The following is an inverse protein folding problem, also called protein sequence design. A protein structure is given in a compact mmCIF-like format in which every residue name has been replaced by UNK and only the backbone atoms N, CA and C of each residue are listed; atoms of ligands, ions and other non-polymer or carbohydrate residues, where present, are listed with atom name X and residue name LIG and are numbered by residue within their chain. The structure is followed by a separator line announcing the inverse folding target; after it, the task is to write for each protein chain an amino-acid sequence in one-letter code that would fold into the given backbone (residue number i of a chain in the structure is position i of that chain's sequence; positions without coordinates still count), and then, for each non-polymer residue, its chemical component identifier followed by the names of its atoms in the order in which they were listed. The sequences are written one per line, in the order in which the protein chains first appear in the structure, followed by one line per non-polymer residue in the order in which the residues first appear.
data_IF_325006350832
#
_entry.id   IF_325006350832
#
_cell.length_a   1.000
_cell.length_b   1.000
_cell.length_c   1.000
_cell.angle_alpha   90.00
_cell.angle_beta   90.00
_cell.angle_gamma   90.00
#
_symmetry.space_group_name_H-M   'P 1'
#
loop_
_entity.id
_entity.type
_entity.pdbx_description
1 polymer ?
#
# COMPACT_ATOMS: atom_id res chain seq x y z
N UNK A 1 -13.08 19.18 5.43
CA UNK A 1 -11.61 18.56 4.47
C UNK A 1 -11.68 19.10 2.86
N UNK A 2 -10.28 19.12 2.38
CA UNK A 2 -10.24 19.80 1.03
C UNK A 2 -9.64 19.34 -0.01
N UNK A 3 -9.67 18.00 -0.37
CA UNK A 3 -9.47 17.07 -0.82
C UNK A 3 -9.83 17.00 -2.09
N UNK A 4 -9.74 17.97 -3.36
CA UNK A 4 -9.79 18.51 -4.64
C UNK A 4 -10.75 17.18 -5.37
N UNK A 5 -10.05 16.16 -5.20
CA UNK A 5 -10.39 14.69 -5.81
C UNK A 5 -11.73 14.08 -5.42
N UNK A 6 -12.14 14.34 -4.46
CA UNK A 6 -13.56 13.88 -3.42
C UNK A 6 -14.78 15.14 -3.21
N UNK A 7 -15.73 14.83 -4.20
CA UNK A 7 -17.37 15.06 -4.06
C UNK A 7 -17.97 15.21 -3.05
N UNK A 8 -17.90 15.94 -2.11
CA UNK A 8 -18.12 15.69 -0.60
C UNK A 8 -19.92 15.48 -0.46
N UNK A 9 -20.63 16.00 -1.42
CA UNK A 9 -21.96 15.88 -0.90
C UNK A 9 -22.52 14.66 -2.03
N UNK A 10 -22.13 13.63 -2.59
CA UNK A 10 -22.22 12.57 -3.35
C UNK A 10 -22.00 11.66 -2.42
N UNK A 11 -23.90 10.86 -2.44
CA UNK A 11 -23.95 9.51 -1.56
C UNK A 11 -23.72 8.47 -3.02
N UNK A 12 -22.70 7.65 -2.29
CA UNK A 12 -22.73 6.31 -3.02
C UNK A 12 -23.54 4.73 -2.43
N UNK A 13 -23.27 3.87 -3.60
CA UNK A 13 -24.27 2.44 -3.10
C UNK A 13 -23.58 2.40 -2.10
N UNK A 14 -24.32 1.64 -0.77
CA UNK A 14 -23.44 0.80 -0.18
C UNK A 14 -23.02 1.42 1.24
N UNK A 15 -23.13 2.30 1.56
CA UNK A 15 -22.90 3.31 3.04
C UNK A 15 -21.21 2.95 3.08
N UNK A 16 -20.57 3.72 1.93
CA UNK A 16 -19.03 3.65 1.71
C UNK A 16 -19.23 5.39 0.90
N UNK A 17 -18.51 6.18 1.67
CA UNK A 17 -17.80 7.45 0.61
C UNK A 17 -17.41 8.77 1.89
N UNK A 18 -17.62 9.77 1.08
CA UNK A 18 -17.21 10.75 1.74
C UNK A 18 -17.72 11.39 2.78
N UNK A 19 -19.48 11.06 3.03
CA UNK A 19 -20.36 11.25 4.30
C UNK A 19 -20.21 10.69 5.36
N UNK A 20 -19.30 9.29 5.17
CA UNK A 20 -18.79 8.22 6.24
C UNK A 20 -17.12 8.79 6.52
N UNK A 21 -16.52 9.84 6.25
CA UNK A 21 -15.07 9.83 6.14
C UNK A 21 -14.92 10.16 7.64
N UNK A 22 -16.08 10.86 8.44
CA UNK A 22 -16.16 10.94 10.21
C UNK A 22 -15.86 9.91 10.52
N UNK A 23 -17.10 8.71 10.10
CA UNK A 23 -16.99 7.46 11.35
C UNK A 23 -15.58 6.67 10.93
N UNK A 24 -14.90 6.80 9.35
CA UNK A 24 -13.47 6.00 9.05
C UNK A 24 -12.56 6.50 9.90
N UNK A 25 -12.42 8.37 10.29
CA UNK A 25 -11.55 8.64 10.98
C UNK A 25 -11.77 8.51 13.01
N UNK A 26 -13.17 7.96 13.02
CA UNK A 26 -13.08 7.56 14.71
C UNK A 26 -12.58 5.85 14.59
N UNK A 27 -13.13 4.95 13.85
CA UNK A 27 -12.09 3.77 13.22
C UNK A 27 -10.77 3.95 13.28
N UNK A 28 -10.07 4.72 12.66
CA UNK A 28 -8.61 5.16 12.61
C UNK A 28 -8.19 5.53 13.97
N UNK A 29 -8.62 6.32 14.76
CA UNK A 29 -8.35 6.50 15.99
C UNK A 29 -8.91 5.65 17.25
N UNK A 30 -9.81 4.36 16.59
CA UNK A 30 -9.57 3.71 17.78
C UNK A 30 -8.96 2.51 18.05
N UNK A 31 -8.22 2.36 16.56
CA UNK A 31 -7.61 1.31 16.03
C UNK A 31 -5.60 1.90 16.64
N UNK A 32 -5.32 3.35 16.52
CA UNK A 32 -4.56 3.52 17.08
C UNK A 32 -4.56 3.61 18.36
N UNK A 33 -5.58 3.86 19.76
CA UNK A 33 -5.59 3.51 20.99
C UNK A 33 -5.40 2.27 20.84
N UNK A 34 -6.26 1.23 20.20
CA UNK A 34 -5.92 0.05 21.29
C UNK A 34 -4.97 -0.81 20.42
N UNK A 35 -3.53 -0.36 19.35
CA UNK A 35 -2.23 -0.55 19.40
C UNK A 35 -1.63 -0.29 20.27
N UNK A 36 -1.92 1.22 20.77
CA UNK A 36 -1.02 1.49 21.50
C UNK A 36 -1.02 0.84 23.04
N UNK A 37 -2.25 0.34 23.07
CA UNK A 37 -2.39 -0.54 24.30
C UNK A 37 -1.52 -1.75 24.36
N UNK A 38 -1.54 -2.39 23.31
CA UNK A 38 -0.19 -3.54 23.27
C UNK A 38 1.17 -3.60 23.17
N UNK A 39 1.46 -2.12 22.75
CA UNK A 39 2.96 -1.46 22.55
C UNK A 39 2.87 -1.22 24.15
N UNK A 40 2.30 -1.13 24.66
CA UNK A 40 2.44 0.12 26.29
C UNK A 40 2.48 -1.62 26.81
N UNK A 41 1.85 -2.85 26.86
CA UNK A 41 1.73 -4.06 27.52
C UNK A 41 3.60 -5.19 27.05
N UNK A 42 3.98 -4.88 25.44
CA UNK A 42 5.28 -5.39 25.46
C UNK A 42 6.27 -4.61 26.38
N UNK A 43 5.78 -3.60 26.65
CA UNK A 43 7.10 -2.01 26.87
C UNK A 43 7.06 -2.96 28.50
N UNK A 44 5.62 -2.78 29.06
CA UNK A 44 5.58 -3.76 30.66
C UNK A 44 6.28 -4.98 30.74
N UNK A 45 6.14 -5.55 29.99
CA UNK A 45 6.48 -7.32 30.23
C UNK A 45 8.04 -6.86 30.00
N UNK A 46 8.50 -5.80 29.35
CA UNK A 46 9.93 -5.58 28.78
C UNK A 46 10.13 -6.65 27.29
N UNK A 47 9.11 -7.38 26.77
CA UNK A 47 9.61 -7.89 25.37
C UNK A 47 10.07 -6.72 24.37
N UNK A 48 9.63 -5.52 24.53
CA UNK A 48 9.57 -4.28 23.58
C UNK A 48 11.43 -4.68 22.68
N UNK A 49 11.74 -4.58 23.16
CA UNK A 49 13.51 -4.94 22.93
C UNK A 49 13.76 -6.44 22.04
N UNK A 50 13.46 -7.71 22.51
CA UNK A 50 13.16 -8.97 22.21
C UNK A 50 12.11 -8.81 21.06
N UNK A 51 11.71 -7.99 20.43
CA UNK A 51 9.93 -8.00 20.01
C UNK A 51 10.01 -7.58 18.35
N UNK A 52 10.11 -8.01 17.14
CA UNK A 52 10.09 -7.12 16.11
C UNK A 52 8.66 -6.61 16.09
N UNK A 53 8.07 -6.00 16.08
CA UNK A 53 6.76 -4.94 15.89
C UNK A 53 6.83 -4.72 14.09
N UNK A 54 5.50 -4.81 13.63
CA UNK A 54 5.41 -4.49 12.18
C UNK A 54 3.89 -3.80 12.53
N UNK A 55 3.60 -2.77 11.58
CA UNK A 55 1.96 -2.31 11.51
C UNK A 55 2.16 -1.80 9.96
N UNK A 56 0.86 -2.46 9.28
CA UNK A 56 0.38 -2.55 7.83
C UNK A 56 -0.98 -2.65 8.05
N UNK A 57 -1.39 -2.15 6.51
CA UNK A 57 -2.82 -3.13 5.97
C UNK A 57 -2.63 -3.45 5.25
N UNK A 58 -3.51 -4.27 4.52
CA UNK A 58 -4.17 -5.13 3.38
C UNK A 58 -4.33 -4.15 1.91
N UNK A 59 -5.01 -3.01 2.40
CA UNK A 59 -5.43 -1.91 1.12
C UNK A 59 -5.49 -0.87 1.63
N UNK A 60 -5.15 0.61 0.90
CA UNK A 60 -6.15 1.81 1.39
C UNK A 60 -7.78 1.32 1.47
N UNK A 61 -8.39 2.91 1.21
CA UNK A 61 -9.54 3.40 1.18
C UNK A 61 -9.96 4.63 0.53
N UNK A 62 -9.95 4.96 -0.97
CA UNK A 62 -10.18 6.18 -1.45
C UNK A 62 -11.41 6.67 -0.77
N UNK A 63 -12.29 6.51 -0.23
CA UNK A 63 -13.33 7.65 0.77
C UNK A 63 -14.27 8.56 -0.34
N UNK A 64 -14.72 7.88 -1.68
CA UNK A 64 -15.05 9.26 -2.64
C UNK A 64 -13.88 9.88 -3.94
N UNK A 65 -12.37 9.75 -3.39
CA UNK A 65 -11.52 10.21 -3.95
C UNK A 65 -11.68 9.36 -5.31
N UNK A 66 -11.45 10.25 -6.52
CA UNK A 66 -11.79 9.91 -7.60
C UNK A 66 -12.90 9.51 -8.18
N UNK A 67 -14.20 9.28 -7.32
CA UNK A 67 -15.06 9.03 -7.30
C UNK A 67 -15.47 7.29 -7.11
N UNK A 68 -14.73 7.02 -5.96
CA UNK A 68 -14.13 5.51 -5.94
C UNK A 68 -14.90 5.42 -4.14
N UNK A 69 -15.47 4.42 -3.90
CA UNK A 69 -15.74 4.39 -2.67
C UNK A 69 -14.86 4.17 -1.44
N UNK A 70 -13.83 2.71 -2.30
CA UNK A 70 -13.25 1.75 -1.37
C UNK A 70 -12.32 1.68 -2.29
N UNK A 71 -11.52 0.16 -2.31
CA UNK A 71 -10.74 -0.36 -3.04
C UNK A 71 -10.64 -0.86 -4.34
N UNK A 72 -9.55 -1.72 -4.59
CA UNK A 72 -9.59 -2.88 -6.05
C UNK A 72 -9.58 -1.72 -6.79
N UNK A 73 -8.80 -0.49 -6.96
CA UNK A 73 -8.76 0.19 -7.73
C UNK A 73 -6.83 0.91 -7.89
N UNK A 74 -6.90 1.65 -8.72
CA UNK A 74 -5.16 2.17 -9.34
C UNK A 74 -4.63 3.13 -8.35
N UNK A 75 -5.73 3.98 -7.95
CA UNK A 75 -5.56 5.24 -7.30
C UNK A 75 -4.30 4.95 -5.81
N UNK A 76 -3.86 6.12 -5.32
CA UNK A 76 -2.67 6.19 -4.34
C UNK A 76 -3.65 6.10 -3.08
N UNK A 77 -4.71 6.44 -3.02
CA UNK A 77 -5.86 6.10 -1.88
C UNK A 77 -6.25 4.68 -1.32
N UNK A 78 -6.19 3.67 -2.48
CA UNK A 78 -6.38 2.43 -2.89
C UNK A 78 -5.12 1.52 -2.71
N UNK A 79 -3.89 1.84 -3.16
CA UNK A 79 -2.74 0.94 -3.30
C UNK A 79 -1.44 1.46 -2.30
N UNK A 80 -1.69 2.78 -1.82
CA UNK A 80 -0.42 3.18 -0.69
C UNK A 80 -1.40 2.46 0.67
N UNK A 81 -0.12 2.01 1.62
CA UNK A 81 -0.68 1.26 2.83
C UNK A 81 0.00 1.87 3.74
N UNK A 82 0.29 1.61 5.09
CA UNK A 82 1.12 2.13 6.35
C UNK A 82 1.64 0.84 6.15
N UNK A 83 3.38 0.97 6.45
CA UNK A 83 4.06 0.31 6.43
C UNK A 83 5.13 -0.14 7.26
N UNK A 84 5.23 -0.10 8.74
CA UNK A 84 6.14 0.48 9.74
C UNK A 84 6.79 -0.87 10.40
N UNK A 85 8.24 -0.81 10.87
CA UNK A 85 9.15 -1.84 11.13
C UNK A 85 9.54 -1.14 12.47
N UNK A 86 9.43 -1.63 13.77
CA UNK A 86 9.74 -1.16 15.27
C UNK A 86 10.77 -2.44 15.67
N UNK A 87 12.20 -1.94 15.91
CA UNK A 87 12.84 -2.49 16.66
C UNK A 87 13.60 -2.16 17.07
N UNK A 88 13.79 -1.65 18.74
CA UNK A 88 14.28 -0.92 19.64
C UNK A 88 15.70 -1.55 19.48
N UNK A 89 16.97 -0.56 18.82
CA UNK A 89 18.34 -1.04 19.22
C UNK A 89 18.50 -2.14 18.04
N UNK A 90 18.14 -2.43 16.91
CA UNK A 90 18.17 -3.47 15.66
C UNK A 90 17.85 -2.32 14.39
N UNK A 91 16.58 -2.06 14.91
CA UNK A 91 16.31 -0.99 13.59
C UNK A 91 16.69 0.42 13.70
N UNK A 92 17.27 0.85 12.69
CA UNK A 92 17.42 2.53 13.02
C UNK A 92 16.09 3.35 12.50
N UNK A 93 15.74 4.25 13.29
CA UNK A 93 14.23 5.13 13.30
C UNK A 93 14.94 5.84 11.58
N UNK A 94 13.93 5.88 10.50
CA UNK A 94 14.27 6.33 9.23
C UNK A 94 12.78 6.70 8.32
N UNK A 95 12.52 7.46 7.51
CA UNK A 95 11.71 7.11 6.51
C UNK A 95 12.71 6.61 5.09
N UNK A 96 11.66 6.05 4.51
CA UNK A 96 12.25 5.60 3.24
C UNK A 96 11.68 5.10 2.22
N UNK A 97 11.25 6.01 1.47
CA UNK A 97 10.30 5.89 -0.53
C UNK A 97 10.68 4.76 -1.45
N UNK A 98 11.07 3.52 -0.88
CA UNK A 98 11.41 2.05 -0.93
C UNK A 98 9.77 1.37 -1.75
N UNK A 99 10.06 1.17 -3.12
CA UNK A 99 8.99 0.94 -3.69
C UNK A 99 8.48 -0.59 -3.90
N UNK A 100 8.21 -0.90 -2.00
CA UNK A 100 7.95 -2.38 -1.34
C UNK A 100 6.85 -2.60 -1.47
N UNK A 101 6.18 -4.17 -1.99
CA UNK A 101 5.27 -4.65 -2.56
C UNK A 101 4.27 -5.28 -1.60
N UNK A 102 3.05 -5.86 -1.68
CA UNK A 102 2.98 -6.78 -0.91
C UNK A 102 3.48 -8.49 -0.70
N UNK A 103 4.17 -8.62 -1.84
CA UNK A 103 4.84 -10.47 -1.22
C UNK A 103 5.98 -10.05 -0.82
N UNK A 104 6.77 -8.84 -1.37
CA UNK A 104 7.86 -8.29 -0.11
C UNK A 104 7.92 -8.93 1.45
N UNK A 105 6.42 -8.43 2.19
CA UNK A 105 6.13 -8.34 3.65
C UNK A 105 7.19 -9.67 3.90
N UNK A 106 6.58 -11.03 3.42
CA UNK A 106 7.35 -12.27 4.24
C UNK A 106 8.60 -12.23 3.89
N UNK A 107 9.25 -12.39 2.98
CA UNK A 107 11.03 -12.94 2.97
C UNK A 107 11.76 -11.62 4.05
N UNK A 108 11.33 -10.41 4.21
CA UNK A 108 11.84 -9.10 4.26
C UNK A 108 11.71 -9.47 6.12
N UNK A 109 10.72 -10.01 6.49
CA UNK A 109 10.20 -10.61 8.07
C UNK A 109 11.28 -11.63 8.28
N UNK A 110 11.46 -12.13 7.71
CA UNK A 110 12.37 -13.74 7.46
C UNK A 110 13.63 -13.09 7.68
N UNK A 111 14.06 -12.29 6.70
CA UNK A 111 15.24 -11.92 6.53
C UNK A 111 15.76 -10.79 7.98
N UNK A 112 14.97 -9.82 8.23
CA UNK A 112 14.55 -9.47 9.80
C UNK A 112 15.31 -9.96 11.05
N UNK A 113 14.45 -11.61 11.15
CA UNK A 113 14.39 -12.37 11.75
C UNK A 113 15.87 -13.22 12.11
N UNK A 114 16.43 -13.48 10.91
CA UNK A 114 17.93 -13.80 10.91
C UNK A 114 17.87 -15.25 10.24
N UNK A 115 16.38 -15.18 9.28
CA UNK A 115 15.65 -16.38 9.30
C UNK A 115 15.79 -16.65 7.20
N UNK A 116 16.33 -15.82 6.64
CA UNK A 116 16.66 -15.55 5.38
C UNK A 116 17.03 -16.91 4.51
N UNK A 117 18.05 -17.28 4.94
CA UNK A 117 18.18 -18.49 4.50
C UNK A 117 17.29 -20.05 4.46
N UNK A 118 16.60 -19.55 5.21
CA UNK A 118 15.03 -20.05 5.34
C UNK A 118 14.06 -20.09 4.00
N UNK A 119 14.28 -19.12 3.69
CA UNK A 119 12.89 -18.10 2.39
C UNK A 119 13.06 -19.08 1.52
N UNK A 120 11.91 -19.80 0.85
CA UNK A 120 11.78 -21.01 -0.11
C UNK A 120 11.75 -20.27 -1.28
N UNK A 121 12.22 -21.09 -2.48
CA UNK A 121 12.82 -20.55 -3.89
C UNK A 121 11.19 -20.43 -4.29
N UNK A 122 10.54 -20.64 -3.89
CA UNK A 122 8.92 -20.26 -4.77
C UNK A 122 8.39 -18.76 -4.01
N UNK A 123 9.61 -18.29 -3.03
CA UNK A 123 8.98 -16.62 -2.86
C UNK A 123 8.82 -15.81 -4.37
N UNK A 124 8.04 -15.03 -4.72
CA UNK A 124 8.21 -14.19 -5.58
C UNK A 124 8.90 -12.74 -5.18
N UNK A 125 8.06 -12.21 -4.03
CA UNK A 125 8.71 -11.46 -3.46
C UNK A 125 10.17 -11.03 -2.87
N UNK A 126 10.84 -10.34 -2.49
CA UNK A 126 11.89 -9.38 -2.30
C UNK A 126 12.45 -9.45 -1.08
N UNK A 127 13.23 -10.01 -0.27
CA UNK A 127 13.90 -9.42 1.26
C UNK A 127 14.76 -7.87 1.27
N UNK A 128 14.29 -7.44 2.03
CA UNK A 128 14.90 -5.72 2.04
C UNK A 128 15.01 -5.29 3.63
N UNK A 129 15.49 -6.62 3.98
CA UNK A 129 16.09 -6.47 5.24
C UNK A 129 16.72 -5.75 5.56
N UNK A 130 18.11 -5.26 4.76
CA UNK A 130 19.02 -4.68 4.86
C UNK A 130 18.95 -3.41 4.60
N UNK A 131 17.96 -2.89 3.30
CA UNK A 131 17.40 -1.49 3.62
C UNK A 131 16.84 -0.83 4.90
N UNK A 132 15.77 -1.78 5.04
CA UNK A 132 15.45 -1.47 6.89
C UNK A 132 16.79 -1.74 7.77
N UNK A 133 17.35 -2.20 7.71
CA UNK A 133 18.51 -2.22 9.13
C UNK A 133 19.40 -1.01 8.19
N UNK A 134 19.07 -0.37 7.97
CA UNK A 134 20.36 0.95 7.09
C UNK A 134 21.55 0.85 6.76
N UNK A 135 21.44 -0.63 5.83
CA UNK A 135 22.75 -1.04 5.62
C UNK A 135 22.80 -1.02 3.77
N UNK A 136 23.57 -0.67 3.20
CA UNK A 136 23.33 -0.90 1.36
C UNK A 136 23.40 -1.87 1.17
N UNK A 137 23.24 -2.42 -0.06
CA UNK A 137 23.11 -3.73 -1.14
C UNK A 137 22.10 -3.76 -1.36
N UNK A 138 20.88 -3.54 -1.60
CA UNK A 138 19.52 -3.68 -1.75
C UNK A 138 19.37 -3.47 -3.22
N UNK A 139 18.54 -4.00 -4.06
CA UNK A 139 18.29 -3.55 -5.54
C UNK A 139 16.92 -3.01 -5.05
N UNK A 140 16.92 -1.67 -4.92
CA UNK A 140 15.65 -0.85 -5.65
C UNK A 140 14.89 -1.24 -6.10
N UNK A 141 13.34 -1.41 -5.82
CA UNK A 141 12.56 -1.46 -7.41
C UNK A 141 12.36 -0.39 -7.98
N UNK A 142 12.02 -0.27 -9.25
CA UNK A 142 11.38 0.35 -9.73
C UNK A 142 10.37 0.83 -9.96
N UNK A 143 9.61 0.02 -9.72
CA UNK A 143 7.88 -0.04 -10.42
C UNK A 143 7.10 -1.07 -9.01
N UNK A 144 6.10 -1.01 -8.44
CA UNK A 144 4.91 -1.50 -8.01
C UNK A 144 4.12 -2.24 -8.89
N UNK A 145 3.76 -3.72 -9.01
CA UNK A 145 2.62 -4.17 -10.12
C UNK A 145 1.29 -3.83 -9.28
N UNK A 146 0.02 -3.34 -10.11
CA UNK A 146 -1.22 -3.46 -9.76
C UNK A 146 -1.72 -4.06 -10.90
N UNK A 147 -2.89 -5.32 -9.91
CA UNK A 147 -3.52 -6.37 -10.79
C UNK A 147 -5.66 -6.09 -9.88
N UNK A 148 -6.12 -5.97 -11.19
CA UNK A 148 -7.81 -6.42 -11.16
C UNK A 148 -7.95 -8.13 -11.81
N UNK A 149 -8.02 -8.48 -11.07
CA UNK A 149 -8.27 -10.09 -11.88
C UNK A 149 -9.37 -10.63 -11.99
N UNK A 150 -10.70 -10.55 -12.97
CA UNK A 150 -12.10 -10.73 -13.17
C UNK A 150 -12.04 -11.95 -12.38
N UNK A 151 -13.16 -12.73 -11.84
CA UNK A 151 -13.49 -14.12 -11.66
C UNK A 151 -13.42 -15.18 -13.00
N UNK A 152 -12.75 -16.20 -13.11
CA UNK A 152 -12.39 -16.77 -14.13
C UNK A 152 -12.07 -16.39 -15.27
N UNK A 153 -11.10 -14.98 -15.53
CA UNK A 153 -10.87 -14.52 -16.26
C UNK A 153 -9.09 -14.04 -16.28
N UNK A 154 -8.19 -15.03 -15.81
CA UNK A 154 -7.08 -14.63 -15.19
C UNK A 154 -5.96 -14.02 -16.15
N UNK A 155 -6.65 -14.18 -17.40
CA UNK A 155 -5.94 -13.10 -18.76
C UNK A 155 -6.49 -11.69 -19.16
N UNK A 156 -7.04 -11.62 -18.26
CA UNK A 156 -8.10 -10.16 -18.81
C UNK A 156 -7.88 -9.28 -17.38
N UNK A 157 -8.84 -8.30 -17.57
CA UNK A 157 -9.06 -7.42 -16.32
C UNK A 157 -7.52 -6.59 -16.12
N UNK A 158 -7.54 -5.87 -15.45
CA UNK A 158 -6.90 -4.09 -15.30
C UNK A 158 -5.08 -5.27 -14.87
N UNK A 159 -4.14 -4.24 -15.61
CA UNK A 159 -2.74 -4.67 -14.92
C UNK A 159 -2.24 -2.97 -15.28
N UNK A 160 -1.18 -3.27 -13.89
CA UNK A 160 -0.84 -1.75 -14.04
C UNK A 160 0.76 -1.64 -13.27
N UNK A 161 1.35 -0.48 -13.70
CA UNK A 161 2.24 -0.47 -13.01
C UNK A 161 2.49 1.45 -12.54
N UNK A 162 3.45 1.06 -10.70
CA UNK A 162 3.57 2.22 -10.27
C UNK A 162 4.73 2.72 -9.73
N UNK A 163 5.71 3.86 -10.71
CA UNK A 163 7.08 3.97 -9.98
C UNK A 163 6.87 5.17 -9.32
N UNK A 164 8.30 6.07 -8.76
CA UNK A 164 8.26 6.96 -7.85
C UNK A 164 7.21 8.28 -8.73
N UNK A 165 6.90 7.96 -10.00
CA UNK A 165 6.51 9.23 -10.47
C UNK A 165 5.20 8.86 -11.10
N UNK A 166 4.83 8.15 -12.01
CA UNK A 166 3.67 7.52 -12.39
C UNK A 166 3.11 6.85 -12.04
N UNK A 167 1.66 6.61 -12.20
CA UNK A 167 0.77 5.29 -12.31
C UNK A 167 0.26 5.25 -13.63
N UNK A 168 0.40 3.76 -14.06
CA UNK A 168 0.12 3.39 -15.40
C UNK A 168 -0.64 2.17 -15.19
N UNK A 169 -2.13 2.13 -15.92
CA UNK A 169 -3.21 1.48 -16.00
C UNK A 169 -3.64 0.44 -17.37
N UNK A 170 -3.47 -0.15 -17.67
CA UNK A 170 -4.24 -1.27 -18.82
C UNK A 170 -5.36 -2.14 -18.45
N UNK A 171 -6.70 -1.56 -19.36
CA UNK A 171 -7.68 -2.85 -19.26
C UNK A 171 -7.97 -3.52 -20.25
N UNK A 172 -7.69 -4.69 -20.24
CA UNK A 172 -7.81 -5.46 -21.34
C UNK A 172 -9.26 -6.28 -21.47
N UNK A 173 -10.09 -6.51 -22.05
CA UNK A 173 -11.35 -6.95 -22.19
C UNK A 173 -11.29 -8.06 -23.26
N UNK A 174 -12.31 -8.93 -23.94
CA UNK A 174 -12.48 -9.86 -24.49
C UNK A 174 -13.08 -8.51 -26.18
N UNK A 175 -12.70 -8.59 -27.29
CA UNK A 175 -13.46 -7.82 -28.57
C UNK A 175 -13.41 -6.19 -28.24
N UNK A 176 -12.49 -5.79 -27.80
CA UNK A 176 -12.54 -4.43 -27.19
C UNK A 176 -11.17 -4.09 -27.06
N UNK A 177 -10.79 -2.62 -27.89
CA UNK A 177 -9.49 -2.14 -27.89
C UNK A 177 -8.81 -1.88 -25.97
N UNK A 178 -7.70 -2.04 -25.87
CA UNK A 178 -7.24 -1.83 -24.67
C UNK A 178 -7.75 -0.46 -24.15
N UNK A 179 -7.64 0.07 -23.26
CA UNK A 179 -7.88 1.18 -22.38
C UNK A 179 -6.89 1.83 -21.72
N UNK A 180 -5.98 3.26 -21.63
CA UNK A 180 -4.96 3.23 -21.39
C UNK A 180 -5.77 4.54 -19.91
N UNK A 181 -4.98 4.38 -18.93
CA UNK A 181 -5.19 5.51 -17.90
C UNK A 181 -3.08 5.46 -16.78
N UNK A 182 -3.16 6.81 -17.52
CA UNK A 182 -1.91 7.47 -16.78
C UNK A 182 -1.89 8.64 -15.82
N UNK A 183 -1.45 8.69 -14.94
CA UNK A 183 -1.44 9.59 -14.00
C UNK A 183 0.06 10.40 -14.00
N UNK A 184 0.77 11.58 -13.75
CA UNK A 184 1.93 12.21 -13.43
C UNK A 184 1.60 12.08 -11.96
N UNK A 185 1.82 11.56 -10.71
CA UNK A 185 1.57 11.44 -9.45
C UNK A 185 2.23 12.85 -9.03
N UNK A 186 3.69 13.08 -9.56
CA UNK A 186 4.23 14.49 -8.99
C UNK A 186 3.77 15.38 -9.42
N UNK A 187 3.32 16.24 -10.81
CA UNK A 187 2.66 16.95 -11.33
C UNK A 187 0.57 16.97 -11.16
N UNK A 188 0.16 16.10 -10.52
CA UNK A 188 -0.95 15.67 -10.42
C UNK A 188 -1.06 14.42 -9.49
N UNK A 189 -1.00 15.14 -7.69
CA UNK A 189 -1.12 14.04 -6.94
C UNK A 189 -2.30 13.42 -6.47
N UNK A 190 -3.06 13.77 -6.72
CA UNK A 190 -4.57 13.54 -6.56
C UNK A 190 -5.02 12.66 -8.02
N UNK A 191 -4.02 12.52 -9.31
CA UNK A 191 -4.31 11.95 -10.09
C UNK A 191 -6.08 11.74 -10.99
N UNK A 192 -6.43 13.33 -10.78
CA UNK A 192 -7.73 13.49 -11.28
C UNK A 192 -7.24 13.77 -12.81
N UNK A 193 -6.19 14.18 -13.39
CA UNK A 193 -6.09 13.96 -14.81
C UNK A 193 -5.70 12.63 -15.54
N UNK A 194 -6.08 12.05 -16.35
CA UNK A 194 -5.46 10.82 -16.98
C UNK A 194 -5.06 12.00 -18.73
N UNK A 195 -3.37 10.99 -18.74
CA UNK A 195 -2.41 11.76 -19.61
C UNK A 195 -2.34 10.69 -20.78
N UNK A 196 -2.95 9.74 -20.75
CA UNK A 196 -2.47 8.76 -21.67
C UNK A 196 -2.89 8.64 -23.01
N UNK A 197 -3.74 9.75 -23.37
CA UNK A 197 -3.42 10.21 -25.01
C UNK A 197 -2.59 12.19 -25.19
N UNK A 198 -2.24 12.08 -24.39
CA UNK A 198 -1.53 13.42 -24.64
C UNK A 198 0.05 12.68 -25.34
#
# INVERSE_FOLDING_TARGET
NKRPNVVWDKTYQEGYGPEYFKEYMAMINGVDEQFGRILAELERLKLDKDTLVVFFSDHGCCMGSNGQPTKNVHYEEAMRIPMMFRWPGKLPACQDDLLFSAPDIYPTLLGLMGLGEHIPDNVEGTDFSKTLMGHGGDKRPTSQFYTFMPYGGQSYGRRGVRTDRYTLVIDRKIGKPLTYILHDNKNDPYQMKNIASD
#
